data_IF_106111193120
#
_entry.id   IF_106111193120
#
_cell.length_a   1.000
_cell.length_b   1.000
_cell.length_c   1.000
_cell.angle_alpha   90.00
_cell.angle_beta   90.00
_cell.angle_gamma   90.00
#
_symmetry.space_group_name_H-M   'P 1'
#
loop_
_entity.id
_entity.type
_entity.pdbx_description
1 polymer ?
#
# COMPACT_ATOMS: atom_id res chain seq x y z
N UNK A 1 -4.15 17.09 -10.88
CA UNK A 1 -4.96 17.85 -10.61
C UNK A 1 -3.88 19.10 -10.44
N UNK A 2 -2.62 19.16 -10.17
CA UNK A 2 -2.22 20.26 -10.66
C UNK A 2 -1.39 20.52 -12.21
N UNK A 3 -0.95 19.56 -12.89
CA UNK A 3 0.14 19.21 -13.96
C UNK A 3 -0.35 20.59 -14.91
N UNK A 4 -1.35 20.99 -15.27
CA UNK A 4 -1.36 22.37 -15.86
C UNK A 4 -1.07 23.53 -15.58
N UNK A 5 -0.74 23.84 -13.97
CA UNK A 5 -0.17 24.63 -13.33
C UNK A 5 1.33 24.40 -13.35
N UNK A 6 1.80 23.50 -13.44
CA UNK A 6 3.43 23.14 -13.04
C UNK A 6 4.12 23.11 -14.86
N UNK A 7 3.07 22.86 -15.78
CA UNK A 7 3.11 22.66 -16.96
C UNK A 7 3.61 24.60 -17.09
N UNK A 8 2.22 25.14 -16.97
CA UNK A 8 2.76 26.56 -17.19
C UNK A 8 3.58 27.39 -16.58
N UNK A 9 4.13 26.96 -15.27
CA UNK A 9 5.16 27.37 -14.33
C UNK A 9 6.60 27.63 -15.06
N UNK A 10 6.40 26.54 -15.79
CA UNK A 10 7.92 25.63 -16.54
C UNK A 10 7.62 25.59 -17.86
N UNK A 11 7.39 26.47 -18.44
CA UNK A 11 7.62 26.54 -20.12
C UNK A 11 8.64 26.83 -20.87
N UNK A 12 9.48 27.23 -20.23
CA UNK A 12 11.01 27.42 -20.90
C UNK A 12 11.98 26.26 -20.47
N UNK A 13 11.52 25.14 -19.52
CA UNK A 13 12.70 24.44 -19.46
C UNK A 13 11.81 22.75 -20.29
N UNK A 14 12.72 21.87 -20.53
CA UNK A 14 12.15 20.53 -21.20
C UNK A 14 11.38 19.99 -20.13
N UNK A 15 10.35 19.35 -20.67
CA UNK A 15 8.90 18.95 -19.53
C UNK A 15 8.96 17.76 -20.05
N UNK A 16 8.72 16.45 -19.19
CA UNK A 16 8.67 15.34 -19.59
C UNK A 16 7.21 14.71 -18.55
N UNK A 17 5.68 14.46 -19.25
CA UNK A 17 4.77 14.64 -18.37
C UNK A 17 4.87 12.91 -18.30
N UNK A 18 4.07 12.38 -16.99
CA UNK A 18 3.50 10.89 -16.74
C UNK A 18 2.26 10.83 -16.11
N UNK A 19 1.97 9.75 -16.57
CA UNK A 19 0.09 9.75 -15.68
C UNK A 19 -0.54 8.50 -16.73
N UNK A 20 -1.29 7.92 -15.81
CA UNK A 20 -1.90 6.46 -16.12
C UNK A 20 -2.93 6.71 -16.83
N UNK A 21 -3.51 7.71 -16.49
CA UNK A 21 -4.90 8.04 -17.12
C UNK A 21 -5.01 9.05 -18.27
N UNK A 22 -3.66 9.59 -18.71
CA UNK A 22 -3.50 10.71 -19.70
C UNK A 22 -2.63 10.30 -20.52
N UNK A 23 -3.65 10.04 -21.95
CA UNK A 23 -3.20 9.58 -23.20
C UNK A 23 -1.88 10.46 -23.80
N UNK A 24 -2.04 11.75 -23.10
CA UNK A 24 -1.08 12.81 -24.04
C UNK A 24 -0.05 13.02 -22.66
N UNK A 25 0.01 12.06 -22.04
CA UNK A 25 2.06 11.72 -21.30
C UNK A 25 2.55 11.61 -22.25
N UNK A 26 4.03 12.01 -22.18
CA UNK A 26 5.06 11.62 -22.63
C UNK A 26 5.47 10.13 -22.01
N UNK A 27 5.44 10.14 -20.72
CA UNK A 27 5.76 8.73 -20.21
C UNK A 27 4.29 8.14 -19.18
N UNK A 28 3.79 6.93 -19.78
CA UNK A 28 2.24 6.51 -19.03
C UNK A 28 2.44 5.00 -19.20
N UNK A 29 1.80 4.31 -18.54
CA UNK A 29 1.32 3.26 -18.23
C UNK A 29 -0.17 2.43 -18.87
N UNK A 30 0.41 1.16 -19.15
CA UNK A 30 -1.28 0.72 -20.43
C UNK A 30 -0.88 -1.14 -20.09
N UNK A 31 -2.11 -1.48 -20.19
CA UNK A 31 -2.32 -3.01 -20.13
C UNK A 31 -1.94 -3.09 -18.80
N UNK A 32 -2.20 -2.60 -17.58
CA UNK A 32 -2.60 -2.69 -16.07
C UNK A 32 -2.81 -4.19 -15.66
N UNK A 33 -2.19 -5.16 -15.45
CA UNK A 33 -3.11 -6.76 -14.56
C UNK A 33 -2.19 -6.78 -13.32
N UNK A 34 -2.76 -6.61 -12.61
CA UNK A 34 -2.29 -7.01 -11.19
C UNK A 34 -2.33 -9.01 -10.75
N UNK A 35 -1.29 -9.04 -10.58
CA UNK A 35 -1.10 -10.86 -10.11
C UNK A 35 -0.90 -10.85 -8.43
N UNK A 36 -2.19 -11.44 -7.76
CA UNK A 36 -2.09 -11.65 -6.44
C UNK A 36 -1.26 -12.35 -5.93
N UNK A 37 -1.33 -13.64 -6.70
CA UNK A 37 -0.52 -14.94 -6.57
C UNK A 37 1.02 -14.61 -6.65
N UNK A 38 1.53 -13.58 -7.91
CA UNK A 38 2.76 -13.52 -8.27
C UNK A 38 3.37 -12.13 -7.37
N UNK A 39 2.42 -11.55 -6.25
CA UNK A 39 2.75 -10.25 -5.52
C UNK A 39 3.11 -9.19 -6.65
N UNK A 40 2.95 -9.23 -8.16
CA UNK A 40 3.22 -8.24 -8.97
C UNK A 40 2.03 -7.46 -9.74
N UNK A 41 2.93 -6.29 -10.15
CA UNK A 41 1.92 -5.78 -11.20
C UNK A 41 2.51 -6.03 -13.07
N UNK A 42 1.99 -6.26 -13.93
CA UNK A 42 2.44 -6.08 -15.20
C UNK A 42 1.87 -4.90 -15.60
N UNK A 43 2.56 -4.51 -16.43
CA UNK A 43 2.07 -3.08 -17.20
C UNK A 43 2.89 -3.00 -18.42
N UNK A 44 2.83 -2.34 -19.44
CA UNK A 44 3.20 -1.53 -20.94
C UNK A 44 3.74 -0.37 -20.66
N UNK A 45 4.61 0.23 -20.25
CA UNK A 45 5.72 1.66 -20.11
C UNK A 45 5.68 2.02 -21.83
N UNK A 46 5.12 3.36 -21.88
CA UNK A 46 5.09 3.72 -23.45
C UNK A 46 5.84 5.02 -23.06
N UNK A 47 7.08 5.40 -23.79
CA UNK A 47 7.29 6.66 -24.01
C UNK A 47 7.16 7.17 -25.51
N UNK A 48 6.68 8.36 -25.40
CA UNK A 48 6.18 9.36 -26.70
C UNK A 48 7.26 10.38 -26.86
N UNK A 49 8.75 10.35 -26.65
CA UNK A 49 9.42 11.26 -26.32
C UNK A 49 9.68 12.16 -27.98
N UNK A 50 10.41 10.99 -29.42
CA UNK A 50 9.88 11.19 -30.55
C UNK A 50 9.88 10.33 -30.94
N UNK A 51 9.86 8.97 -31.04
CA UNK A 51 9.31 8.12 -31.19
C UNK A 51 8.24 7.27 -30.08
N UNK A 52 7.62 6.76 -30.35
CA UNK A 52 6.76 5.78 -29.42
C UNK A 52 7.32 4.53 -29.52
N UNK A 53 8.25 4.69 -27.87
CA UNK A 53 9.01 3.33 -27.79
C UNK A 53 8.00 2.57 -26.55
N UNK A 54 7.86 1.35 -26.76
CA UNK A 54 6.90 0.65 -25.44
C UNK A 54 8.04 -0.47 -24.81
N UNK A 55 7.66 -1.29 -23.72
CA UNK A 55 8.04 -2.13 -22.66
C UNK A 55 7.16 -2.56 -21.90
N UNK A 56 7.23 -3.92 -22.25
CA UNK A 56 6.86 -4.98 -20.91
C UNK A 56 7.44 -4.67 -19.72
N UNK A 57 6.83 -4.49 -18.58
CA UNK A 57 7.25 -4.06 -17.23
C UNK A 57 6.61 -5.41 -15.91
N UNK A 58 7.27 -6.16 -15.40
CA UNK A 58 6.96 -7.06 -14.20
C UNK A 58 7.49 -6.06 -13.30
N UNK A 59 6.75 -5.14 -12.72
CA UNK A 59 6.90 -4.58 -11.12
C UNK A 59 6.47 -5.86 -10.07
N UNK A 60 7.35 -5.77 -9.32
CA UNK A 60 7.35 -6.96 -7.99
C UNK A 60 6.49 -6.73 -7.02
N UNK A 61 5.40 -5.61 -6.90
CA UNK A 61 4.75 -4.88 -6.42
C UNK A 61 3.34 -4.97 -6.48
N UNK A 62 2.36 -4.76 -5.30
CA UNK A 62 1.38 -5.03 -5.64
C UNK A 62 0.79 -3.06 -5.69
N UNK A 63 -0.74 -2.92 -6.07
CA UNK A 63 -1.08 -1.38 -6.29
C UNK A 63 -0.78 -0.71 -7.31
N UNK A 64 -2.01 0.09 -7.77
CA UNK A 64 -1.55 0.89 -9.23
C UNK A 64 -1.36 2.19 -9.02
N UNK A 65 -1.04 2.83 -7.45
CA UNK A 65 0.08 3.56 -6.94
C UNK A 65 1.24 3.46 -6.88
N UNK A 66 2.10 2.15 -7.52
CA UNK A 66 3.34 2.01 -7.67
C UNK A 66 3.48 1.61 -9.06
N UNK A 67 2.54 1.35 -9.88
CA UNK A 67 2.78 1.85 -11.23
C UNK A 67 3.11 3.45 -11.32
N UNK A 68 2.30 4.26 -10.85
CA UNK A 68 2.26 5.30 -10.79
C UNK A 68 3.95 6.27 -10.59
N UNK A 69 4.40 5.01 -9.19
CA UNK A 69 5.81 5.89 -8.92
C UNK A 69 6.65 5.31 -10.11
N UNK A 70 6.22 4.08 -10.43
CA UNK A 70 7.50 3.26 -11.77
C UNK A 70 7.83 4.23 -12.59
N UNK A 71 6.15 4.95 -13.21
CA UNK A 71 6.54 5.13 -14.45
C UNK A 71 6.88 7.23 -14.33
N UNK A 72 6.97 8.07 -12.73
CA UNK A 72 7.36 8.48 -12.67
C UNK A 72 9.11 8.50 -12.63
N UNK A 73 9.39 7.78 -12.11
CA UNK A 73 10.83 7.18 -11.59
C UNK A 73 11.08 6.82 -13.05
N UNK A 74 10.86 6.40 -14.34
CA UNK A 74 10.88 6.07 -15.68
C UNK A 74 11.09 7.66 -16.41
N UNK A 75 10.09 8.20 -16.11
CA UNK A 75 9.99 9.86 -16.47
C UNK A 75 11.46 10.43 -16.15
N UNK A 76 12.09 10.59 -15.22
CA UNK A 76 13.09 10.89 -14.43
C UNK A 76 14.72 10.37 -15.04
N UNK A 77 14.24 9.25 -15.24
CA UNK A 77 15.54 8.34 -15.68
C UNK A 77 15.87 8.65 -17.37
N UNK A 78 14.26 8.98 -18.25
CA UNK A 78 14.29 9.59 -19.29
C UNK A 78 14.85 10.53 -19.64
N UNK A 79 14.61 11.89 -18.36
CA UNK A 79 14.81 12.82 -18.98
C UNK A 79 16.59 12.82 -18.35
N UNK A 80 17.00 11.70 -18.43
CA UNK A 80 18.52 12.21 -18.37
C UNK A 80 19.00 10.72 -19.55
N UNK A 81 18.81 10.31 -20.57
CA UNK A 81 19.04 9.62 -21.69
C UNK A 81 18.34 8.38 -21.34
N UNK A 82 18.34 7.73 -19.92
CA UNK A 82 18.74 6.17 -20.03
C UNK A 82 17.90 5.12 -20.55
N UNK A 83 17.99 4.31 -21.34
CA UNK A 83 17.67 3.36 -22.23
C UNK A 83 16.57 2.70 -21.61
N UNK A 84 15.38 2.83 -22.12
CA UNK A 84 13.91 1.75 -21.62
C UNK A 84 14.26 0.35 -20.77
N UNK A 85 15.23 -0.33 -21.93
CA UNK A 85 15.78 -1.65 -21.42
C UNK A 85 16.39 -1.69 -19.90
N UNK A 86 17.58 -0.72 -19.55
CA UNK A 86 17.81 -0.17 -18.04
C UNK A 86 16.73 -0.02 -17.43
N UNK A 87 15.61 1.10 -17.83
CA UNK A 87 14.81 1.06 -16.88
C UNK A 87 14.12 0.05 -16.77
N UNK A 88 13.62 -0.65 -17.77
CA UNK A 88 13.14 -2.05 -17.28
C UNK A 88 14.02 -3.11 -16.44
N UNK A 89 15.21 -3.25 -16.37
CA UNK A 89 15.79 -4.00 -15.52
C UNK A 89 16.22 -3.38 -13.95
N UNK A 90 16.03 -2.14 -13.85
CA UNK A 90 16.09 -1.21 -12.90
C UNK A 90 14.70 -1.46 -12.18
N UNK A 91 13.46 -1.43 -12.71
CA UNK A 91 11.88 -1.21 -12.26
C UNK A 91 11.78 -3.36 -11.50
N UNK A 92 12.06 -4.01 -12.33
CA UNK A 92 12.34 -5.50 -11.87
C UNK A 92 12.46 -5.78 -11.29
N UNK A 93 14.18 -5.29 -11.11
CA UNK A 93 14.44 -5.68 -9.91
C UNK A 93 14.31 -5.24 -8.35
N UNK A 94 13.71 -4.18 -8.16
CA UNK A 94 13.41 -3.44 -7.38
C UNK A 94 12.75 -4.59 -6.15
N UNK A 95 13.49 -4.49 -4.89
CA UNK A 95 13.02 -5.20 -3.81
C UNK A 95 11.99 -4.38 -2.97
N UNK A 96 10.92 -4.91 -2.06
CA UNK A 96 9.87 -4.03 -1.77
C UNK A 96 10.28 -3.33 -0.18
N UNK A 97 9.93 -2.48 -0.17
CA UNK A 97 10.24 -1.15 0.84
C UNK A 97 10.07 -1.78 2.10
N UNK A 98 10.88 -2.26 3.01
CA UNK A 98 10.17 -2.32 4.53
C UNK A 98 9.25 -1.60 5.10
N UNK A 99 7.91 -2.18 5.10
CA UNK A 99 6.82 -1.98 5.67
C UNK A 99 6.03 -1.24 4.80
N UNK A 100 6.34 -1.16 3.26
CA UNK A 100 5.29 -0.93 2.36
C UNK A 100 4.46 -1.46 1.72
N UNK A 101 3.34 -2.13 1.94
CA UNK A 101 2.53 -3.11 1.31
C UNK A 101 3.66 -4.96 1.21
N UNK A 102 4.28 -4.81 2.43
CA UNK A 102 5.29 -5.86 1.94
C UNK A 102 4.73 -7.33 2.20
N UNK A 103 4.81 -8.20 1.58
CA UNK A 103 3.64 -9.58 2.03
C UNK A 103 4.65 -10.86 2.59
N UNK A 104 4.66 -11.09 3.45
CA UNK A 104 5.11 -12.09 4.57
C UNK A 104 4.12 -13.14 4.94
N UNK A 105 4.61 -14.47 5.16
CA UNK A 105 4.22 -15.38 5.64
C UNK A 105 5.01 -15.70 7.27
N UNK A 106 3.63 -15.95 8.32
CA UNK A 106 3.97 -15.89 9.90
C UNK A 106 3.46 -17.10 10.17
N UNK A 107 3.58 -17.16 11.30
CA UNK A 107 3.10 -18.29 12.45
C UNK A 107 1.62 -18.63 11.38
N UNK A 108 1.32 -20.06 11.95
CA UNK A 108 0.28 -20.55 11.58
C UNK A 108 0.18 -20.91 9.64
N UNK A 109 1.64 -20.07 9.33
CA UNK A 109 0.78 -19.84 7.95
C UNK A 109 0.24 -18.57 7.03
N UNK A 110 -0.06 -17.81 8.37
CA UNK A 110 -1.13 -15.92 7.94
C UNK A 110 -0.12 -15.56 7.35
N UNK A 111 -0.82 -14.66 6.00
CA UNK A 111 -0.33 -13.73 5.26
C UNK A 111 -0.29 -12.45 5.94
N UNK A 112 0.89 -11.82 5.99
CA UNK A 112 0.68 -10.51 6.48
C UNK A 112 1.23 -9.77 5.24
N UNK A 113 0.05 -8.76 5.40
CA UNK A 113 0.29 -7.65 4.82
C UNK A 113 1.23 -6.17 5.84
N UNK A 114 2.33 -5.82 5.51
CA UNK A 114 3.38 -5.20 6.43
C UNK A 114 3.28 -3.68 5.53
N UNK A 115 2.57 -3.19 6.25
CA UNK A 115 2.19 -1.38 5.79
C UNK A 115 2.87 -0.58 7.24
N UNK A 116 3.66 -0.76 7.93
CA UNK A 116 3.97 -0.38 8.78
C UNK A 116 4.63 1.03 8.65
N UNK A 117 4.79 1.58 7.80
CA UNK A 117 5.91 2.65 7.72
C UNK A 117 5.56 4.16 8.14
N UNK A 118 3.90 4.01 7.46
CA UNK A 118 3.75 5.40 8.25
C UNK A 118 1.97 4.99 7.36
N UNK A 119 1.13 5.82 8.16
CA UNK A 119 -0.63 5.72 7.80
C UNK A 119 -1.30 7.69 7.67
N UNK A 120 -1.59 7.57 6.69
CA UNK A 120 -2.52 8.51 6.18
C UNK A 120 -4.04 8.25 5.66
N UNK A 121 -5.40 8.86 5.47
CA UNK A 121 -6.11 8.24 4.97
C UNK A 121 -6.01 7.99 3.83
N UNK A 122 -5.68 8.56 2.75
CA UNK A 122 -5.63 7.93 1.11
C UNK A 122 -4.87 6.78 0.98
N UNK A 123 -3.64 6.80 1.98
CA UNK A 123 -2.58 5.39 2.04
C UNK A 123 -3.68 4.09 2.18
N UNK A 124 -4.07 4.22 3.74
CA UNK A 124 -5.57 3.28 3.74
C UNK A 124 -6.43 2.71 3.00
N UNK A 125 -7.27 3.57 1.96
CA UNK A 125 -7.46 2.95 1.17
C UNK A 125 -7.31 2.12 0.63
N UNK A 126 -6.26 2.70 -0.03
CA UNK A 126 -5.02 1.53 -0.79
C UNK A 126 -4.51 0.19 -0.07
N UNK A 127 -4.58 0.24 0.96
CA UNK A 127 -3.92 -0.69 1.64
C UNK A 127 -5.24 -1.99 2.22
N UNK A 128 -6.45 -1.03 2.12
CA UNK A 128 -7.83 -2.01 2.26
C UNK A 128 -8.10 -2.46 1.25
N UNK A 129 -8.11 -1.83 -0.24
CA UNK A 129 -7.80 -2.48 -1.40
C UNK A 129 -7.63 -3.23 -1.72
N UNK A 130 -6.01 -3.46 -1.19
CA UNK A 130 -5.16 -4.11 -1.55
C UNK A 130 -5.13 -5.71 -0.57
N UNK A 131 -5.81 -5.20 0.56
CA UNK A 131 -6.51 -6.57 1.34
C UNK A 131 -7.70 -7.41 1.10
N UNK A 132 -7.97 -6.38 0.45
CA UNK A 132 -9.54 -7.14 -0.35
C UNK A 132 -9.76 -7.84 -1.63
N UNK A 133 -8.39 -7.97 -2.03
CA UNK A 133 -7.88 -8.50 -3.56
C UNK A 133 -7.49 -10.24 -2.64
N UNK A 134 -7.15 -10.67 -1.59
CA UNK A 134 -6.63 -11.90 -0.96
C UNK A 134 -8.21 -12.39 -0.60
N UNK A 135 -8.19 -13.67 -1.00
CA UNK A 135 -9.68 -14.49 -0.20
C UNK A 135 -9.14 -15.13 1.18
N UNK A 136 -10.12 -15.29 1.55
CA UNK A 136 -10.19 -16.51 2.80
C UNK A 136 -10.82 -15.21 3.92
N UNK A 137 -10.34 -14.76 4.93
CA UNK A 137 -10.79 -14.25 6.63
C UNK A 137 -9.40 -12.87 6.21
N UNK A 138 -10.41 -11.62 6.24
CA UNK A 138 -9.48 -10.35 6.08
C UNK A 138 -9.36 -10.08 7.65
N UNK A 139 -8.55 -9.48 8.02
CA UNK A 139 -7.99 -8.85 9.17
C UNK A 139 -7.19 -7.48 8.77
N UNK A 140 -7.81 -6.55 9.77
CA UNK A 140 -6.80 -5.33 9.65
C UNK A 140 -6.58 -5.44 11.01
N UNK A 141 -5.43 -4.34 11.34
CA UNK A 141 -4.53 -4.16 12.00
C UNK A 141 -4.31 -2.66 12.38
N UNK A 142 -5.03 -1.42 13.06
CA UNK A 142 -4.77 -0.05 12.93
C UNK A 142 -4.48 0.31 14.19
N UNK A 143 -3.22 1.55 14.23
CA UNK A 143 -2.50 2.14 14.93
C UNK A 143 -3.25 3.35 14.53
N UNK A 144 -2.87 4.97 15.60
CA UNK A 144 -3.27 5.74 15.29
C UNK A 144 -2.60 6.54 14.05
N UNK A 145 -3.35 7.28 13.27
CA UNK A 145 -2.97 8.17 12.10
C UNK A 145 -2.56 9.63 12.86
N UNK A 146 -1.39 9.95 12.77
CA UNK A 146 -1.05 11.30 13.34
C UNK A 146 -1.17 12.31 12.06
N UNK A 147 -0.97 13.46 12.52
CA UNK A 147 -0.93 14.76 11.70
C UNK A 147 -2.08 15.27 10.54
N UNK A 148 -2.94 14.74 11.17
CA UNK A 148 -4.28 14.77 10.55
C UNK A 148 -5.18 16.20 10.90
N UNK A 149 -4.81 17.11 11.97
CA UNK A 149 -5.17 18.47 12.70
C UNK A 149 -6.43 17.91 13.39
N UNK A 150 -7.56 18.72 12.77
CA UNK A 150 -8.73 18.81 13.88
C UNK A 150 -9.90 17.53 13.39
N UNK A 151 -9.31 16.88 12.19
CA UNK A 151 -10.31 16.34 12.12
C UNK A 151 -9.76 14.50 11.83
N UNK A 152 -8.65 14.38 12.67
CA UNK A 152 -8.25 13.18 13.47
C UNK A 152 -9.23 11.98 13.47
N UNK A 153 -10.33 12.39 14.25
CA UNK A 153 -11.46 12.02 14.82
C UNK A 153 -12.25 11.33 13.79
N UNK A 154 -12.56 12.15 12.63
CA UNK A 154 -13.28 11.52 11.90
C UNK A 154 -12.78 11.15 10.53
N UNK A 155 -11.62 11.38 9.87
CA UNK A 155 -10.75 10.19 9.30
C UNK A 155 -10.37 8.73 9.80
N UNK A 156 -10.31 8.78 11.07
CA UNK A 156 -10.25 7.17 11.84
C UNK A 156 -11.84 6.70 11.51
N UNK A 157 -13.02 7.43 11.75
CA UNK A 157 -14.27 7.19 11.51
C UNK A 157 -14.57 6.54 10.31
N UNK A 158 -14.29 7.21 9.02
CA UNK A 158 -14.34 7.16 7.59
C UNK A 158 -13.45 5.99 7.59
N UNK A 159 -12.28 5.38 8.38
CA UNK A 159 -11.55 4.10 7.82
C UNK A 159 -11.97 3.41 8.19
N UNK A 160 -13.13 2.98 9.42
CA UNK A 160 -13.64 2.22 10.17
C UNK A 160 -14.67 1.74 9.24
N UNK A 161 -15.55 3.01 8.94
CA UNK A 161 -16.72 2.63 8.28
C UNK A 161 -16.03 1.71 6.56
N UNK A 162 -15.21 2.46 6.18
CA UNK A 162 -14.42 1.84 4.78
C UNK A 162 -14.03 0.55 5.05
N UNK A 163 -13.49 0.05 5.97
CA UNK A 163 -13.21 -1.57 6.14
C UNK A 163 -14.52 -2.23 6.61
N UNK A 164 -15.27 -1.90 7.50
CA UNK A 164 -16.79 -2.63 7.67
C UNK A 164 -17.43 -2.67 6.19
N UNK A 165 -17.72 -1.78 5.09
CA UNK A 165 -18.42 -1.61 4.03
C UNK A 165 -17.42 -2.53 3.21
N UNK A 166 -16.38 -2.40 3.14
CA UNK A 166 -15.14 -3.83 2.43
C UNK A 166 -15.19 -4.87 2.46
N UNK A 167 -15.91 -5.72 3.72
CA UNK A 167 -16.37 -6.48 4.17
C UNK A 167 -14.79 -7.36 4.72
N UNK A 168 -14.40 -6.96 5.78
CA UNK A 168 -13.29 -7.15 6.28
C UNK A 168 -13.82 -7.41 7.49
N UNK A 169 -13.39 -9.09 7.71
CA UNK A 169 -14.11 -9.56 8.86
C UNK A 169 -13.90 -9.52 10.32
N UNK A 170 -12.93 -8.30 10.33
CA UNK A 170 -12.37 -8.01 11.86
C UNK A 170 -11.42 -7.23 11.60
N UNK A 171 -11.18 -5.98 12.37
CA UNK A 171 -10.82 -4.81 13.28
C UNK A 171 -10.18 -4.50 14.24
N UNK A 172 -8.92 -4.27 14.34
CA UNK A 172 -8.09 -4.52 15.86
C UNK A 172 -7.22 -3.38 15.89
N UNK A 173 -7.40 -2.17 16.89
CA UNK A 173 -7.16 -1.15 16.92
C UNK A 173 -6.25 -1.19 18.10
N UNK A 174 -5.68 -0.19 18.27
CA UNK A 174 -4.69 0.31 19.55
C UNK A 174 -4.45 1.83 19.00
N UNK A 175 -4.75 2.91 20.20
CA UNK A 175 -4.04 3.71 20.07
C UNK A 175 -5.87 4.70 20.53
N UNK A 176 -5.33 5.99 20.99
CA UNK A 176 -6.75 7.51 21.36
C UNK A 176 -7.38 7.13 20.08
N UNK A 177 -6.60 7.95 19.11
CA UNK A 177 -7.52 8.16 18.36
C UNK A 177 -8.25 6.51 16.74
N UNK A 178 -7.73 5.66 16.84
CA UNK A 178 -7.94 4.43 16.16
C UNK A 178 -9.45 3.54 16.99
N UNK A 179 -9.52 4.32 18.48
CA UNK A 179 -10.84 3.46 19.26
C UNK A 179 -12.00 4.49 18.33
N UNK A 180 -11.88 5.50 17.20
CA UNK A 180 -13.17 5.75 16.40
C UNK A 180 -13.36 5.05 15.17
N UNK A 181 -12.44 4.46 14.87
CA UNK A 181 -12.23 3.33 13.86
C UNK A 181 -12.86 1.98 14.24
N UNK A 182 -13.03 1.73 15.59
CA UNK A 182 -13.09 0.41 16.28
C UNK A 182 -14.69 0.90 16.14
N UNK A 183 -15.33 1.95 16.68
CA UNK A 183 -16.60 2.21 17.17
C UNK A 183 -17.55 2.29 15.57
N UNK A 184 -16.52 2.84 14.95
CA UNK A 184 -17.57 3.05 13.42
C UNK A 184 -17.68 2.04 12.68
N UNK A 185 -16.18 0.79 12.71
CA UNK A 185 -16.19 -0.50 12.02
C UNK A 185 -17.95 -1.23 12.91
N UNK A 186 -17.95 -1.12 14.08
CA UNK A 186 -18.98 -1.84 14.91
C UNK A 186 -18.97 -3.11 14.83
N UNK A 187 -19.50 -4.19 14.90
CA UNK A 187 -19.25 -5.50 15.16
C UNK A 187 -18.38 -6.27 14.71
N UNK A 188 -17.41 -7.17 15.15
CA UNK A 188 -16.15 -6.92 14.87
C UNK A 188 -14.91 -6.58 15.18
N UNK A 189 -15.26 -5.63 15.71
CA UNK A 189 -14.05 -4.85 16.04
C UNK A 189 -13.78 -4.75 17.15
N UNK A 190 -12.55 -4.93 17.42
CA UNK A 190 -11.49 -4.75 18.87
C UNK A 190 -10.77 -3.97 18.84
N UNK A 191 -11.00 -3.10 20.53
CA UNK A 191 -9.96 -1.94 21.13
C UNK A 191 -9.23 -2.90 21.83
N UNK A 192 -7.42 -2.15 21.98
CA UNK A 192 -7.08 -2.39 22.79
C UNK A 192 -6.02 -1.33 23.35
N UNK A 193 -5.88 -1.15 24.83
CA UNK A 193 -5.07 -0.57 25.29
C UNK A 193 -3.53 -0.85 25.55
N UNK A 194 -3.08 -1.73 24.97
CA UNK A 194 -1.70 -2.36 24.65
C UNK A 194 -1.70 -3.10 23.88
N UNK A 195 -0.40 -3.72 23.87
CA UNK A 195 0.23 -3.93 22.52
C UNK A 195 0.15 -6.10 23.03
N UNK A 196 0.31 -6.32 23.83
CA UNK A 196 0.48 -8.04 24.33
C UNK A 196 -1.06 -8.19 24.47
N UNK A 197 -2.09 -7.48 24.27
CA UNK A 197 -3.61 -8.42 24.48
C UNK A 197 -3.82 -8.25 23.31
N UNK A 198 -3.38 -7.52 22.31
CA UNK A 198 -3.72 -6.97 21.45
C UNK A 198 -3.41 -8.08 20.07
N UNK A 199 -2.11 -8.76 20.93
CA UNK A 199 -1.13 -9.66 19.92
C UNK A 199 -2.26 -11.10 20.26
N UNK A 200 -1.81 -11.46 21.82
CA UNK A 200 -2.55 -12.67 22.14
C UNK A 200 -3.62 -12.76 21.11
N UNK A 201 -4.80 -11.97 21.25
CA UNK A 201 -6.76 -11.93 20.76
C UNK A 201 -6.03 -12.45 19.25
N UNK A 202 -5.33 -11.82 18.72
CA UNK A 202 -4.94 -11.68 17.19
C UNK A 202 -4.05 -13.44 16.63
N UNK A 203 -3.47 -13.20 17.13
CA UNK A 203 -2.79 -14.66 17.54
C UNK A 203 -3.73 -16.00 17.49
N UNK A 204 -4.66 -15.74 17.90
CA UNK A 204 -5.30 -16.79 18.47
C UNK A 204 -6.79 -16.89 17.56
N UNK A 205 -7.25 -16.30 16.85
CA UNK A 205 -7.80 -16.13 15.41
C UNK A 205 -7.27 -16.35 14.29
N UNK A 206 -6.10 -16.28 14.37
CA UNK A 206 -5.19 -16.40 12.84
C UNK A 206 -4.78 -18.14 12.42
N UNK A 207 -5.11 -18.32 11.13
CA UNK A 207 -5.02 -19.97 10.53
C UNK A 207 -4.58 -19.09 9.39
N UNK A 208 -4.00 -20.19 8.72
CA UNK A 208 -3.39 -20.35 7.56
C UNK A 208 -4.63 -19.75 6.06
N UNK A 209 -5.66 -19.65 6.18
CA UNK A 209 -6.79 -19.02 5.36
C UNK A 209 -6.84 -17.47 5.72
N UNK A 210 -5.80 -16.81 6.66
CA UNK A 210 -6.48 -15.69 7.48
C UNK A 210 -5.16 -14.88 6.31
N UNK A 211 -5.68 -13.34 5.99
CA UNK A 211 -4.54 -12.39 5.61
C UNK A 211 -5.19 -10.66 6.82
N UNK A 212 -3.78 -10.62 7.52
CA UNK A 212 -3.79 -9.34 8.53
C UNK A 212 -3.08 -8.35 7.51
N UNK A 213 -3.84 -7.10 7.60
CA UNK A 213 -2.72 -5.80 7.44
C UNK A 213 -2.60 -5.38 8.46
N UNK A 214 -1.29 -4.83 8.80
CA UNK A 214 -1.11 -4.64 9.81
C UNK A 214 -0.33 -2.37 9.55
N UNK A 215 -0.99 -1.65 10.16
CA UNK A 215 -0.66 -0.13 9.66
C UNK A 215 -0.85 0.68 10.90
N UNK A 216 -0.14 2.03 10.72
CA UNK A 216 -0.31 2.61 11.70
C UNK A 216 0.98 3.95 11.41
N UNK A 217 0.89 5.36 11.88
CA UNK A 217 1.80 6.11 11.90
C UNK A 217 2.77 5.56 12.56
N UNK A 218 4.23 6.19 11.76
CA UNK A 218 5.21 5.56 12.27
C UNK A 218 5.96 5.97 13.97
N UNK A 219 5.34 6.98 14.56
CA UNK A 219 5.76 6.75 16.04
C UNK A 219 5.20 5.71 16.61
N UNK A 220 3.95 4.65 16.12
CA UNK A 220 2.76 3.68 16.78
C UNK A 220 4.17 2.57 16.60
N UNK A 221 5.12 2.21 15.93
CA UNK A 221 5.61 1.02 15.51
C UNK A 221 5.33 0.25 15.42
N UNK A 222 4.20 -0.06 14.49
CA UNK A 222 3.06 -1.38 14.43
C UNK A 222 3.87 -2.76 13.54
N UNK A 223 5.44 -2.23 13.06
CA UNK A 223 5.87 -3.19 12.50
C UNK A 223 6.48 -4.51 14.29
N UNK A 224 6.07 -4.33 15.31
CA UNK A 224 6.15 -4.66 16.65
C UNK A 224 4.72 -6.05 16.38
N UNK A 225 3.82 -5.40 15.99
CA UNK A 225 2.45 -6.55 15.76
C UNK A 225 3.26 -7.40 14.55
N UNK A 226 4.10 -6.76 13.78
CA UNK A 226 4.34 -7.75 12.55
C UNK A 226 5.20 -8.69 12.81
N UNK A 227 6.44 -8.55 13.87
CA UNK A 227 7.34 -9.42 14.50
C UNK A 227 6.69 -10.41 15.19
N UNK A 228 5.81 -10.31 15.89
CA UNK A 228 5.03 -10.93 16.87
C UNK A 228 4.49 -12.02 15.87
N UNK A 229 4.41 -11.81 14.75
CA UNK A 229 3.16 -13.37 13.65
C UNK A 229 4.45 -13.69 12.80
N UNK A 230 5.32 -12.81 13.23
CA UNK A 230 6.86 -13.55 11.93
C UNK A 230 7.90 -14.30 13.14
N UNK A 231 7.22 -14.51 14.38
CA UNK A 231 8.10 -15.04 15.37
C UNK A 231 7.98 -16.49 15.08
N UNK A 232 8.90 -17.31 15.15
CA UNK A 232 8.63 -18.92 15.20
C UNK A 232 8.20 -19.38 16.43
N UNK A 233 6.77 -20.72 15.91
CA UNK A 233 6.05 -20.69 17.20
C UNK A 233 7.16 -22.31 18.12
N UNK A 234 8.38 -22.44 17.54
CA UNK A 234 9.63 -23.09 17.89
C UNK A 234 10.96 -22.37 19.25
N UNK A 235 10.06 -21.08 19.67
CA UNK A 235 10.66 -20.70 20.98
C UNK A 235 10.04 -20.35 22.11
N UNK A 236 9.67 -21.98 22.44
CA UNK A 236 8.95 -21.72 24.22
C UNK A 236 9.50 -23.23 24.38
#
# INVERSE_FOLDING_TARGET
>A
AYADFWINSCKEINQITFGIKSKNANVRAERIKSSVNDLSIKFTLVSSNDLEDSIEICLPMLGEHNVMNAIAAAACCLSLDVPLLSIKNGLENMQSIKGRLEIKIGIKQVRIIDDTYNANPTSLDVAIKTLCNFTGRRYMVLGDMYELGNDAKKFHEEVGTLSQKSGIDGLFTIGKLSNNASNAFGKGAFHFDNYDDLEKSLVKILDKHSTVLVKGSRSMKMERIVNTLMADENKC
#
